data_IF_003007030996
#
_entry.id   IF_003007030996
#
_cell.length_a   1.000
_cell.length_b   1.000
_cell.length_c   1.000
_cell.angle_alpha   90.00
_cell.angle_beta   90.00
_cell.angle_gamma   90.00
#
_symmetry.space_group_name_H-M   'P 1'
#
loop_
_entity.id
_entity.type
_entity.pdbx_description
1 polymer ?
#
# COMPACT_ATOMS: atom_id res chain seq x y z
N UNK A 1 -22.85 -5.71 15.15
CA UNK A 1 -21.95 -6.40 13.82
C UNK A 1 -23.21 -7.18 13.59
N UNK A 2 -23.65 -7.21 12.37
CA UNK A 2 -24.07 -8.17 11.95
C UNK A 2 -23.36 -9.84 11.84
N UNK A 3 -23.53 -10.58 12.03
CA UNK A 3 -22.88 -12.07 11.72
C UNK A 3 -22.39 -11.90 10.31
N UNK A 4 -20.92 -12.70 9.95
CA UNK A 4 -21.21 -13.40 8.34
C UNK A 4 -22.39 -14.14 8.19
N UNK A 5 -22.92 -13.98 6.77
CA UNK A 5 -23.72 -14.83 6.33
C UNK A 5 -22.54 -15.26 4.93
N UNK A 6 -22.01 -16.37 4.76
CA UNK A 6 -21.71 -17.11 3.82
C UNK A 6 -22.66 -17.08 2.68
N UNK A 7 -22.62 -16.46 1.70
CA UNK A 7 -23.00 -16.50 0.12
C UNK A 7 -22.54 -17.62 -0.49
N UNK A 8 -23.37 -19.08 -0.78
CA UNK A 8 -22.99 -20.01 -1.96
C UNK A 8 -22.82 -19.38 -3.50
N UNK A 9 -21.70 -19.10 -3.84
CA UNK A 9 -21.32 -18.52 -4.94
C UNK A 9 -20.78 -19.58 -5.98
N UNK A 10 -20.61 -20.93 -5.37
CA UNK A 10 -19.92 -21.81 -6.21
C UNK A 10 -20.06 -22.43 -7.49
N UNK A 11 -21.35 -21.96 -8.00
CA UNK A 11 -22.17 -22.20 -9.30
C UNK A 11 -21.59 -20.93 -10.01
N UNK A 12 -21.17 -19.64 -10.14
CA UNK A 12 -21.08 -18.76 -10.38
C UNK A 12 -19.54 -18.44 -10.31
N UNK A 13 -18.92 -19.23 -9.16
CA UNK A 13 -17.44 -18.80 -9.43
C UNK A 13 -16.96 -20.29 -8.66
N UNK A 14 -16.66 -21.05 -9.20
CA UNK A 14 -16.11 -22.67 -8.71
C UNK A 14 -14.74 -22.71 -8.13
N UNK A 15 -13.87 -21.65 -8.44
CA UNK A 15 -12.99 -21.57 -7.48
C UNK A 15 -12.33 -20.38 -6.79
N UNK A 16 -13.59 -20.27 -6.20
CA UNK A 16 -13.51 -19.49 -5.41
C UNK A 16 -13.16 -19.45 -3.86
N UNK A 17 -12.92 -19.24 -3.60
CA UNK A 17 -12.54 -19.65 -2.02
C UNK A 17 -14.07 -19.29 -1.05
N UNK A 18 -14.98 -20.43 -0.74
CA UNK A 18 -16.10 -20.55 -0.12
C UNK A 18 -16.17 -20.23 1.26
N UNK A 19 -15.95 -19.32 1.95
CA UNK A 19 -16.40 -19.07 3.80
C UNK A 19 -15.66 -17.59 4.01
N UNK A 20 -15.48 -17.77 4.91
CA UNK A 20 -14.94 -16.24 5.61
C UNK A 20 -14.01 -15.59 5.19
N UNK A 21 -14.35 -14.38 4.29
CA UNK A 21 -13.62 -13.57 3.55
C UNK A 21 -13.42 -11.82 3.93
N UNK A 22 -14.07 -11.44 5.50
CA UNK A 22 -14.22 -10.70 6.12
C UNK A 22 -12.98 -10.36 6.63
N UNK A 23 -12.65 -9.24 7.76
CA UNK A 23 -11.48 -9.05 8.21
C UNK A 23 -10.95 -9.99 9.53
N UNK A 24 -9.99 -10.11 9.61
CA UNK A 24 -8.99 -10.61 10.65
C UNK A 24 -9.70 -10.20 11.67
N UNK A 25 -9.18 -11.33 12.84
CA UNK A 25 -9.26 -11.09 14.44
C UNK A 25 -8.54 -9.86 14.96
N UNK A 26 -7.06 -9.62 14.44
CA UNK A 26 -6.71 -8.60 14.53
C UNK A 26 -7.24 -7.31 14.06
N UNK A 27 -7.37 -7.14 12.60
CA UNK A 27 -8.11 -5.84 12.00
C UNK A 27 -9.33 -5.81 12.80
N UNK A 28 -9.99 -6.66 12.82
CA UNK A 28 -11.00 -6.21 13.62
C UNK A 28 -10.77 -5.16 15.26
N UNK A 29 -9.83 -5.86 15.88
CA UNK A 29 -9.76 -4.90 16.70
C UNK A 29 -9.15 -3.33 16.57
N UNK A 30 -8.87 -3.43 15.80
CA UNK A 30 -7.77 -1.77 15.53
C UNK A 30 -9.27 -1.29 14.40
N UNK A 31 -10.71 -1.79 14.47
CA UNK A 31 -11.58 -1.13 13.46
C UNK A 31 -12.10 -0.19 14.03
N UNK A 32 -12.19 0.28 14.99
CA UNK A 32 -13.10 1.70 15.67
C UNK A 32 -11.73 2.63 15.67
N UNK A 33 -10.66 2.74 14.85
CA UNK A 33 -9.83 3.57 14.16
C UNK A 33 -9.41 3.49 13.30
N UNK A 34 -10.11 4.47 12.00
CA UNK A 34 -9.64 4.33 10.73
C UNK A 34 -7.95 4.42 10.67
N UNK A 35 -7.50 5.73 11.39
CA UNK A 35 -5.91 6.07 11.26
C UNK A 35 -5.07 4.48 11.85
N UNK A 36 -5.45 3.55 13.02
CA UNK A 36 -5.00 2.26 13.18
C UNK A 36 -5.07 1.46 12.32
N UNK A 37 -6.05 1.14 11.63
CA UNK A 37 -6.56 0.32 10.28
C UNK A 37 -5.31 1.08 8.98
N UNK A 38 -5.07 2.37 9.23
CA UNK A 38 -4.45 2.95 8.09
C UNK A 38 -2.98 2.52 8.35
N UNK A 39 -2.05 2.80 9.93
CA UNK A 39 -0.80 1.99 9.72
C UNK A 39 -1.22 0.74 10.01
N UNK A 40 -1.89 -0.46 10.61
CA UNK A 40 -1.84 -1.95 9.96
C UNK A 40 -1.79 -2.19 8.49
N UNK A 41 -2.24 -1.85 7.65
CA UNK A 41 -1.53 -1.43 6.35
C UNK A 41 -0.64 -1.18 5.70
N UNK A 42 -0.34 -0.04 6.49
CA UNK A 42 0.81 0.86 6.01
C UNK A 42 1.87 1.02 6.76
N UNK A 43 2.49 0.23 7.48
CA UNK A 43 3.61 0.49 8.68
C UNK A 43 4.29 1.80 8.58
N UNK A 44 4.95 2.35 9.40
CA UNK A 44 6.01 3.38 9.80
C UNK A 44 7.07 2.65 9.23
N UNK A 45 7.52 1.71 9.59
CA UNK A 45 8.85 1.05 8.67
C UNK A 45 8.37 0.67 7.38
N UNK A 46 7.40 0.84 6.37
CA UNK A 46 7.31 1.15 4.82
C UNK A 46 7.64 2.38 4.84
N UNK A 47 6.82 3.68 5.41
CA UNK A 47 7.10 4.83 5.00
C UNK A 47 8.66 5.17 4.89
N UNK A 48 9.68 4.69 6.02
CA UNK A 48 10.69 4.85 6.55
C UNK A 48 11.68 4.17 4.86
N UNK A 49 10.88 3.33 4.86
CA UNK A 49 11.39 2.58 3.45
C UNK A 49 11.27 3.37 2.29
N UNK A 50 10.01 3.69 1.78
CA UNK A 50 9.86 4.66 0.41
C UNK A 50 10.63 5.80 0.97
N UNK A 51 10.96 6.75 2.28
CA UNK A 51 11.57 7.82 1.68
C UNK A 51 12.83 7.45 1.67
N UNK A 52 13.89 6.24 2.40
CA UNK A 52 15.00 6.70 2.04
C UNK A 52 15.57 6.01 0.17
N UNK A 53 14.52 4.72 -0.55
CA UNK A 53 14.49 5.03 -1.78
C UNK A 53 14.33 6.23 -2.22
N UNK A 54 13.52 6.97 -1.89
CA UNK A 54 12.97 8.17 -2.95
C UNK A 54 14.21 9.02 -2.77
N UNK A 55 14.85 9.47 -1.50
CA UNK A 55 16.25 10.07 -1.20
C UNK A 55 17.15 9.40 -1.99
N UNK A 56 17.44 8.03 -2.21
CA UNK A 56 18.58 7.99 -2.81
C UNK A 56 18.48 7.94 -4.58
N UNK A 57 16.54 7.31 -5.08
CA UNK A 57 16.33 7.65 -6.24
C UNK A 57 16.43 9.58 -6.54
N UNK A 58 16.52 10.78 -5.81
CA UNK A 58 16.99 12.23 -5.97
C UNK A 58 17.92 12.05 -5.86
N UNK A 59 18.96 11.22 -5.26
CA UNK A 59 20.55 11.81 -5.75
C UNK A 59 21.27 11.24 -6.63
N UNK A 60 20.70 9.95 -7.03
CA UNK A 60 20.92 9.61 -8.67
C UNK A 60 20.71 10.59 -9.68
N UNK A 61 19.57 10.97 -9.51
CA UNK A 61 19.09 11.92 -11.03
C UNK A 61 19.17 13.14 -10.77
N UNK A 62 19.95 13.58 -9.80
CA UNK A 62 19.82 14.86 -9.59
C UNK A 62 21.22 15.51 -10.38
N UNK A 63 22.41 14.55 -10.66
CA UNK A 63 23.75 15.13 -11.71
C UNK A 63 22.85 15.04 -13.38
N UNK A 64 22.45 14.14 -13.64
CA UNK A 64 21.72 13.57 -15.11
C UNK A 64 20.93 15.27 -15.13
N UNK A 65 20.37 15.75 -14.20
CA UNK A 65 19.44 16.76 -14.21
C UNK A 65 19.71 18.18 -14.40
N UNK A 66 21.39 18.30 -13.82
CA UNK A 66 21.95 19.38 -13.50
C UNK A 66 22.33 19.55 -15.14
N UNK A 67 23.09 18.59 -15.53
CA UNK A 67 23.89 18.26 -16.94
C UNK A 67 22.74 18.43 -18.20
N UNK A 68 22.06 18.07 -18.48
CA UNK A 68 20.93 18.47 -19.00
C UNK A 68 20.60 19.51 -18.89
N UNK A 69 20.63 20.67 -18.46
CA UNK A 69 19.76 21.86 -17.52
C UNK A 69 21.03 22.90 -18.01
N UNK A 70 22.10 22.69 -17.76
CA UNK A 70 23.48 23.21 -18.37
C UNK A 70 23.57 23.01 -19.72
N UNK A 71 23.63 21.95 -20.33
CA UNK A 71 23.37 22.06 -22.12
C UNK A 71 22.48 22.32 -23.07
N UNK A 72 21.40 22.81 -22.22
CA UNK A 72 19.91 23.66 -22.49
C UNK A 72 20.52 25.36 -22.55
N UNK A 73 21.48 25.48 -21.42
CA UNK A 73 21.26 27.38 -21.59
C UNK A 73 22.45 27.49 -21.71
N UNK A 74 23.60 26.41 -21.78
CA UNK A 74 24.97 27.14 -22.42
C UNK A 74 25.40 26.97 -23.69
N UNK A 75 24.26 26.53 -24.58
CA UNK A 75 23.94 26.56 -26.24
C UNK A 75 23.32 28.00 -26.42
#
# INVERSE_FOLDING_TARGET
MTPFDPVDNTTSYPGLRQGYSGPTAEVLRRGDSPIALFFYFIPVVLWQHIAASSNEYRREILPLRIDASYQRYWR
#
